data_IF_155555604751
#
_entry.id   IF_155555604751
#
_cell.length_a   1.000
_cell.length_b   1.000
_cell.length_c   1.000
_cell.angle_alpha   90.00
_cell.angle_beta   90.00
_cell.angle_gamma   90.00
#
_symmetry.space_group_name_H-M   'P 1'
#
loop_
_entity.id
_entity.type
_entity.pdbx_description
1 polymer ?
#
# COMPACT_ATOMS: atom_id res chain seq x y z
N UNK A 1 -35.47 31.35 35.42
CA UNK A 1 -35.17 31.35 34.25
C UNK A 1 -33.55 30.61 34.33
N UNK A 2 -33.35 29.81 34.76
CA UNK A 2 -31.87 28.98 34.63
C UNK A 2 -31.48 27.72 34.77
N UNK A 3 -32.36 26.88 34.02
CA UNK A 3 -32.77 25.32 33.81
C UNK A 3 -32.81 25.33 31.97
N UNK A 4 -32.37 26.33 31.41
CA UNK A 4 -32.21 26.64 29.86
C UNK A 4 -30.90 26.70 29.24
N UNK A 5 -29.38 26.81 30.24
CA UNK A 5 -28.62 27.14 29.63
C UNK A 5 -27.33 25.44 30.03
N UNK A 6 -28.24 24.55 30.13
CA UNK A 6 -27.43 23.07 30.13
C UNK A 6 -27.69 22.51 28.76
N UNK A 7 -28.22 22.59 27.51
CA UNK A 7 -28.82 21.81 26.53
C UNK A 7 -27.49 22.49 25.66
N UNK A 8 -26.81 23.59 25.51
CA UNK A 8 -25.66 24.16 24.70
C UNK A 8 -24.58 23.53 24.82
N UNK A 9 -23.97 22.67 25.77
CA UNK A 9 -22.68 22.16 26.19
C UNK A 9 -22.69 20.57 25.22
N UNK A 10 -23.58 20.01 24.27
CA UNK A 10 -23.34 18.82 24.03
C UNK A 10 -23.03 18.86 22.95
N UNK A 11 -22.11 19.85 21.60
CA UNK A 11 -21.94 19.43 20.64
C UNK A 11 -20.07 19.76 20.27
N UNK A 12 -19.63 18.87 21.31
CA UNK A 12 -18.26 18.65 20.87
C UNK A 12 -18.38 18.46 19.25
N UNK A 13 -17.52 19.22 18.22
CA UNK A 13 -17.35 18.63 17.13
C UNK A 13 -16.52 16.80 17.13
N UNK A 14 -16.73 16.15 17.07
CA UNK A 14 -15.33 15.45 16.70
C UNK A 14 -14.79 15.84 15.83
N UNK A 15 -14.02 15.91 15.94
CA UNK A 15 -12.83 15.71 14.85
C UNK A 15 -12.73 14.96 14.29
N UNK A 16 -13.22 14.29 13.15
CA UNK A 16 -12.38 13.43 12.60
C UNK A 16 -11.17 13.79 11.98
N UNK A 17 -10.14 13.04 12.93
CA UNK A 17 -8.66 12.91 12.34
C UNK A 17 -8.84 11.78 10.88
N UNK A 18 -8.35 13.05 9.52
CA UNK A 18 -8.53 12.04 8.60
C UNK A 18 -7.35 11.05 9.03
N UNK A 19 -7.65 9.91 8.79
CA UNK A 19 -6.55 8.90 8.80
C UNK A 19 -5.54 9.08 8.07
N UNK A 20 -3.87 9.19 8.12
CA UNK A 20 -3.12 9.39 6.93
C UNK A 20 -2.59 8.02 6.67
N UNK A 21 -2.07 7.64 5.57
CA UNK A 21 -1.79 6.63 4.90
C UNK A 21 0.17 6.57 4.64
N UNK A 22 0.67 5.19 4.54
CA UNK A 22 1.78 5.34 4.63
C UNK A 22 2.47 4.49 3.47
N UNK A 23 2.49 3.96 2.53
CA UNK A 23 3.23 2.80 1.66
C UNK A 23 4.88 2.81 1.34
N UNK A 24 5.43 2.11 2.21
CA UNK A 24 6.98 2.06 2.30
C UNK A 24 7.50 0.72 1.29
N UNK A 25 8.29 1.39 0.06
CA UNK A 25 8.77 -0.04 -0.30
C UNK A 25 10.06 0.10 -0.13
N UNK A 26 11.00 -1.01 0.12
CA UNK A 26 12.54 -1.01 0.31
C UNK A 26 12.92 -2.41 -0.64
N UNK A 27 13.76 -1.67 -1.39
CA UNK A 27 14.24 -2.50 -2.81
C UNK A 27 16.25 -3.35 -2.14
N UNK A 28 16.26 -4.58 -2.23
CA UNK A 28 17.71 -4.68 -2.05
C UNK A 28 18.29 -4.26 -3.46
N UNK A 29 19.56 -3.97 -2.94
CA UNK A 29 20.80 -4.06 -4.47
C UNK A 29 19.90 -3.17 -5.30
N UNK A 30 19.10 -2.46 -5.26
CA UNK A 30 18.13 -1.30 -6.39
C UNK A 30 17.81 -0.01 -5.95
N UNK A 31 18.18 0.83 -6.53
CA UNK A 31 17.68 2.01 -6.33
C UNK A 31 16.80 2.43 -7.92
N UNK A 32 15.19 2.50 -7.42
CA UNK A 32 14.35 2.93 -8.60
C UNK A 32 14.02 4.40 -8.92
N UNK A 33 14.11 4.46 -10.35
CA UNK A 33 14.10 5.76 -10.48
C UNK A 33 12.77 6.80 -10.36
N UNK A 34 11.94 5.41 -10.74
CA UNK A 34 10.52 6.36 -10.82
C UNK A 34 9.47 4.78 -10.26
N UNK A 35 8.80 5.08 -9.48
CA UNK A 35 7.95 4.28 -9.17
C UNK A 35 6.69 5.06 -8.81
N UNK A 36 5.39 4.55 -9.59
CA UNK A 36 4.19 4.84 -9.47
C UNK A 36 3.12 3.64 -8.99
N UNK A 37 2.06 4.32 -7.90
CA UNK A 37 0.94 3.86 -7.38
C UNK A 37 0.13 3.71 -7.98
N UNK A 38 -0.85 2.79 -8.54
CA UNK A 38 -1.86 2.63 -9.43
C UNK A 38 -3.20 1.37 -8.85
N UNK A 39 -4.48 2.34 -9.04
CA UNK A 39 -5.64 0.94 -8.32
C UNK A 39 -6.74 0.70 -9.68
N UNK A 40 -6.84 0.25 -9.51
CA UNK A 40 -8.15 -0.23 -10.62
C UNK A 40 -9.34 0.31 -9.82
N UNK A 41 -10.13 1.11 -10.06
CA UNK A 41 -11.62 1.55 -10.03
C UNK A 41 -12.46 1.37 -10.95
N UNK A 42 -13.68 0.66 -10.98
CA UNK A 42 -14.63 0.43 -11.98
C UNK A 42 -13.59 -0.04 -13.46
N UNK A 43 -13.61 0.62 -14.66
CA UNK A 43 -13.29 0.40 -15.61
C UNK A 43 -12.49 0.97 -16.17
N UNK A 44 -11.74 1.74 -14.86
CA UNK A 44 -10.58 2.72 -15.29
C UNK A 44 -9.30 2.86 -14.29
N UNK A 45 -8.21 3.55 -14.60
CA UNK A 45 -7.38 3.24 -13.79
C UNK A 45 -7.42 4.56 -12.65
N UNK A 46 -7.56 4.69 -11.57
CA UNK A 46 -7.83 5.95 -10.84
C UNK A 46 -6.57 6.11 -9.87
N UNK A 47 -6.02 6.99 -9.37
CA UNK A 47 -5.19 7.32 -7.99
C UNK A 47 -3.44 6.75 -9.40
N UNK A 48 -2.98 7.68 -10.33
CA UNK A 48 -1.34 7.40 -10.56
C UNK A 48 -0.51 8.30 -9.41
N UNK A 49 -0.27 8.34 -8.00
CA UNK A 49 0.63 9.06 -7.74
C UNK A 49 2.20 9.10 -8.26
N UNK A 50 2.31 9.66 -9.24
CA UNK A 50 3.43 10.00 -9.62
C UNK A 50 4.47 10.33 -8.45
N UNK A 51 5.37 10.66 -8.16
CA UNK A 51 6.07 10.58 -7.09
C UNK A 51 6.04 10.35 -5.47
N UNK A 52 6.25 9.06 -5.36
CA UNK A 52 6.98 8.33 -4.70
C UNK A 52 8.11 9.43 -3.57
N UNK A 53 7.73 9.75 -2.32
CA UNK A 53 9.24 10.30 -1.46
C UNK A 53 10.46 8.92 -1.81
N UNK A 54 11.89 9.16 -2.31
CA UNK A 54 12.59 8.16 -2.46
C UNK A 54 14.07 9.09 -1.44
N UNK A 55 14.46 7.83 -0.88
CA UNK A 55 15.69 7.99 -0.03
C UNK A 55 16.83 6.63 -0.60
N UNK A 56 17.94 6.63 -1.87
CA UNK A 56 17.85 5.56 -2.16
C UNK A 56 17.01 4.06 -2.44
N UNK A 57 17.36 3.42 -2.04
CA UNK A 57 16.80 2.38 -2.01
C UNK A 57 15.31 1.86 -1.53
N UNK A 58 14.83 2.94 -0.63
CA UNK A 58 13.75 3.24 -0.11
C UNK A 58 12.60 4.22 -0.61
N UNK A 59 11.64 3.84 -1.16
CA UNK A 59 10.87 4.79 -1.56
C UNK A 59 9.45 4.56 -0.95
N UNK A 60 8.69 5.78 -0.62
CA UNK A 60 7.01 5.97 -0.25
C UNK A 60 6.14 6.57 -0.74
N UNK A 61 4.97 6.56 -0.38
CA UNK A 61 3.90 7.10 -0.99
C UNK A 61 2.90 7.29 0.34
N UNK A 62 3.04 8.69 0.41
CA UNK A 62 1.83 8.99 2.01
C UNK A 62 1.05 10.03 1.12
N UNK A 63 -0.03 10.19 2.09
CA UNK A 63 -0.97 11.26 1.69
C UNK A 63 -2.12 11.45 2.98
N UNK A 64 -2.72 12.70 2.62
CA UNK A 64 -4.16 12.50 4.01
C UNK A 64 -4.89 12.05 3.32
N UNK A 65 -5.83 11.07 4.58
CA UNK A 65 -6.59 10.40 4.38
C UNK A 65 -6.70 8.93 4.19
N UNK A 66 -7.44 8.32 4.19
CA UNK A 66 -7.23 6.70 3.92
C UNK A 66 -7.52 6.28 2.63
N UNK A 67 -6.61 5.36 2.29
CA UNK A 67 -6.49 4.63 0.67
C UNK A 67 -7.54 3.48 0.90
N UNK A 68 -8.70 4.14 -0.52
CA UNK A 68 -10.03 3.17 -0.40
C UNK A 68 -9.25 1.97 -0.34
N UNK A 69 -10.47 0.66 0.34
CA UNK A 69 -9.75 -0.60 0.21
C UNK A 69 -10.01 -0.99 -1.70
N UNK A 70 -8.98 -2.41 -1.46
CA UNK A 70 -8.67 -2.36 -3.28
C UNK A 70 -7.47 -3.31 -3.71
N UNK A 71 -7.32 -3.33 -4.64
CA UNK A 71 -5.90 -3.58 -5.57
C UNK A 71 -5.39 -3.01 -5.77
N UNK A 72 -4.08 -3.14 -5.62
CA UNK A 72 -3.13 -1.19 -5.92
C UNK A 72 -2.09 -2.19 -6.57
N UNK A 73 -1.45 -1.48 -7.93
CA UNK A 73 -0.39 -2.15 -8.73
C UNK A 73 1.10 -0.83 -7.97
N UNK A 74 1.93 -1.31 -7.70
CA UNK A 74 3.09 -0.73 -7.73
C UNK A 74 4.13 -1.05 -8.66
N UNK A 75 4.28 0.15 -9.66
CA UNK A 75 5.18 0.07 -11.11
C UNK A 75 6.25 0.74 -11.09
N UNK A 76 7.55 -0.31 -11.24
CA UNK A 76 8.56 0.49 -11.33
C UNK A 76 9.16 0.32 -12.92
N UNK A 77 9.20 1.43 -13.08
CA UNK A 77 9.01 2.02 -14.75
C UNK A 77 10.27 1.88 -15.40
N UNK A 78 11.50 1.81 -14.69
CA UNK A 78 13.19 1.69 -15.31
C UNK A 78 12.96 0.53 -14.99
N UNK A 79 12.92 -0.83 -14.46
CA UNK A 79 13.01 -1.96 -14.34
C UNK A 79 11.59 -2.55 -15.19
N UNK A 80 10.64 -2.08 -15.40
CA UNK A 80 9.57 -2.59 -15.90
C UNK A 80 8.66 -3.56 -15.42
N UNK A 81 9.11 -4.01 -14.08
CA UNK A 81 8.54 -4.42 -13.47
C UNK A 81 7.33 -4.30 -12.78
N UNK A 82 6.29 -4.79 -11.98
CA UNK A 82 5.11 -4.09 -10.90
C UNK A 82 4.89 -5.47 -10.18
N UNK A 83 4.23 -4.95 -9.22
CA UNK A 83 3.55 -6.09 -7.99
C UNK A 83 2.07 -5.51 -7.88
N UNK A 84 1.22 -6.51 -7.17
CA UNK A 84 -0.22 -5.61 -6.49
C UNK A 84 0.23 -5.92 -5.52
N UNK A 85 -0.34 -4.93 -4.29
CA UNK A 85 -0.70 -4.70 -2.80
C UNK A 85 -2.16 -5.03 -2.44
N UNK A 86 -2.87 -5.41 -2.18
CA UNK A 86 -4.28 -5.24 -1.23
C UNK A 86 -4.23 -3.87 -0.03
N UNK A 87 -4.99 -2.86 -0.19
CA UNK A 87 -5.32 -2.15 0.77
C UNK A 87 -6.70 -2.03 1.54
N UNK A 88 -6.62 -2.57 2.70
CA UNK A 88 -8.43 -2.59 3.28
C UNK A 88 -8.00 -1.24 4.71
N UNK A 89 -9.40 -1.32 4.91
CA UNK A 89 -9.59 -0.17 5.73
C UNK A 89 -8.49 -0.26 7.44
N UNK A 90 -8.07 -1.41 7.61
CA UNK A 90 -7.39 -1.91 9.11
C UNK A 90 -6.12 -1.41 8.97
N UNK A 91 -5.40 -1.28 7.60
CA UNK A 91 -4.14 -1.06 7.87
C UNK A 91 -3.79 -0.04 6.74
N UNK A 92 -3.80 1.05 6.83
CA UNK A 92 -3.27 2.07 6.16
C UNK A 92 -1.65 2.84 6.14
N UNK A 93 -0.23 1.87 6.64
CA UNK A 93 0.76 2.16 7.55
C UNK A 93 1.21 0.83 6.60
N UNK A 94 2.17 0.53 5.78
CA UNK A 94 2.75 -0.59 5.23
C UNK A 94 3.88 -0.63 4.77
N UNK A 95 4.71 -1.38 5.23
CA UNK A 95 5.95 -1.51 4.36
C UNK A 95 6.17 -3.21 4.10
N UNK A 96 6.76 -2.87 2.35
CA UNK A 96 7.01 -3.87 1.76
C UNK A 96 8.57 -3.92 1.18
N UNK A 97 9.26 -5.05 1.50
CA UNK A 97 11.03 -5.22 1.27
C UNK A 97 10.87 -6.76 0.18
N UNK A 98 11.46 -6.44 -0.55
CA UNK A 98 11.88 -7.26 -1.35
C UNK A 98 13.25 -6.88 -2.53
N UNK A 99 13.78 -8.08 -3.29
CA UNK A 99 14.51 -7.53 -4.35
C UNK A 99 13.71 -7.47 -5.37
N UNK A 100 14.45 -7.00 -6.50
CA UNK A 100 13.52 -6.02 -7.57
C UNK A 100 13.45 -7.61 -8.81
N UNK A 101 14.83 -8.38 -8.65
CA UNK A 101 14.85 -9.38 -9.47
C UNK A 101 13.80 -10.66 -9.31
N UNK A 102 13.33 -10.68 -7.72
CA UNK A 102 12.76 -11.56 -7.70
C UNK A 102 11.89 -11.23 -6.42
N UNK A 103 10.34 -10.61 -6.97
CA UNK A 103 10.18 -10.06 -5.99
C UNK A 103 9.19 -11.08 -5.21
N UNK A 104 8.58 -11.63 -5.95
CA UNK A 104 7.86 -13.28 -5.66
C UNK A 104 8.24 -13.93 -4.26
N UNK A 105 9.33 -14.17 -4.43
CA UNK A 105 9.85 -15.17 -3.36
C UNK A 105 10.33 -14.32 -2.31
N UNK A 106 11.42 -12.94 -2.25
CA UNK A 106 11.62 -12.24 -1.59
C UNK A 106 11.00 -11.06 -0.82
N UNK A 107 10.05 -11.13 -1.00
CA UNK A 107 8.85 -10.52 -0.53
C UNK A 107 8.83 -10.78 0.16
N UNK A 108 8.94 -9.41 1.70
CA UNK A 108 8.28 -9.40 3.36
C UNK A 108 7.49 -8.15 3.63
N UNK A 109 6.79 -8.82 4.38
CA UNK A 109 5.43 -7.78 4.44
C UNK A 109 5.58 -7.13 6.09
N UNK A 110 5.17 -5.64 6.07
CA UNK A 110 4.91 -5.23 7.69
C UNK A 110 3.74 -4.93 7.70
N UNK A 111 3.77 -4.55 8.60
CA UNK A 111 1.87 -3.54 9.20
C UNK A 111 0.72 -4.26 8.42
N UNK A 112 0.76 -5.21 7.72
CA UNK A 112 -0.58 -5.82 6.75
C UNK A 112 -0.26 -7.37 7.07
N UNK A 113 -0.99 -7.93 7.32
CA UNK A 113 -1.10 -9.65 7.44
C UNK A 113 -1.66 -9.86 6.59
N UNK A 114 -2.80 -9.14 6.20
CA UNK A 114 -3.40 -9.87 4.45
C UNK A 114 -2.77 -9.88 3.52
N UNK A 115 -1.72 -8.66 3.25
CA UNK A 115 -0.47 -8.74 2.72
C UNK A 115 0.66 -10.04 2.65
N UNK A 116 0.82 -10.00 3.90
CA UNK A 116 1.83 -11.38 4.52
C UNK A 116 1.05 -12.66 3.76
N UNK A 117 -0.20 -12.68 3.99
CA UNK A 117 -0.75 -13.89 3.76
C UNK A 117 -0.95 -13.94 1.79
N UNK A 118 -1.14 -12.65 1.23
CA UNK A 118 -1.56 -12.42 0.00
C UNK A 118 -0.21 -13.04 -0.84
N UNK A 119 0.96 -12.46 -0.85
CA UNK A 119 2.47 -12.93 -0.92
C UNK A 119 2.80 -14.60 -0.88
N UNK A 120 2.89 -14.72 0.44
CA UNK A 120 2.80 -16.69 0.52
C UNK A 120 2.28 -17.51 -0.40
N UNK A 121 0.43 -16.89 -0.22
CA UNK A 121 -0.24 -17.71 -1.54
C UNK A 121 0.89 -17.35 -3.02
N UNK A 122 0.97 -16.43 -2.83
CA UNK A 122 1.16 -16.36 -4.81
C UNK A 122 2.66 -16.79 -4.78
N UNK A 123 3.38 -16.77 -3.94
CA UNK A 123 4.98 -17.55 -3.66
C UNK A 123 4.74 -19.15 -3.82
N UNK A 124 3.37 -19.43 -3.27
CA UNK A 124 3.28 -21.14 -3.23
C UNK A 124 2.97 -21.79 -4.87
N UNK A 125 1.77 -20.67 -5.55
CA UNK A 125 1.28 -21.10 -6.15
C UNK A 125 2.52 -20.74 -7.50
N UNK A 126 3.23 -19.62 -7.40
CA UNK A 126 5.08 -19.72 -8.26
C UNK A 126 5.76 -21.11 -8.22
N UNK A 127 5.93 -21.69 -7.33
CA UNK A 127 6.37 -22.60 -6.88
C UNK A 127 5.80 -23.92 -7.84
N UNK A 128 4.38 -24.37 -7.48
CA UNK A 128 3.66 -25.27 -8.07
C UNK A 128 3.79 -25.31 -9.34
N UNK A 129 3.37 -23.98 -9.85
CA UNK A 129 3.46 -23.72 -11.63
C UNK A 129 4.99 -23.96 -11.97
N UNK A 130 6.08 -23.70 -11.35
CA UNK A 130 7.39 -24.18 -11.67
C UNK A 130 7.91 -25.34 -11.76
N UNK A 131 7.04 -26.41 -10.80
CA UNK A 131 7.46 -27.47 -10.70
C UNK A 131 6.81 -28.33 -11.64
N UNK A 132 5.55 -28.11 -12.29
CA UNK A 132 4.42 -28.42 -13.46
C UNK A 132 5.28 -28.26 -14.91
N UNK A 133 6.17 -27.42 -15.20
CA UNK A 133 6.74 -26.90 -15.97
C UNK A 133 8.12 -27.68 -16.29
N UNK A 134 8.87 -28.79 -15.69
CA UNK A 134 9.43 -29.32 -15.31
C UNK A 134 9.22 -30.94 -15.99
#
# INVERSE_FOLDING_TARGET
>A
MKKLLWILTLMLPMMATAQDFKLTMKFSHYTPQKVRLTHFYEDKQYLDIDSAHQNGNTVWFEGQGELYPGIYSIILNDSGTSFEILVDHDNQFMTFKCDVNDIQQTMKVSGSELNSRFFDYQRTMTDFNRQRAK
#
